data_IF_912677135103
#
_entry.id   IF_912677135103
#
_cell.length_a   1.000
_cell.length_b   1.000
_cell.length_c   1.000
_cell.angle_alpha   90.00
_cell.angle_beta   90.00
_cell.angle_gamma   90.00
#
_symmetry.space_group_name_H-M   'P 1'
#
loop_
_entity.id
_entity.type
_entity.pdbx_description
1 polymer ?
#
# COMPACT_ATOMS: atom_id res chain seq x y z
N UNK A 1 -13.34 -32.73 14.04
CA UNK A 1 -13.53 -33.02 12.97
C UNK A 1 -12.04 -33.95 12.51
N UNK A 2 -12.51 -34.70 12.09
CA UNK A 2 -11.54 -35.61 11.44
C UNK A 2 -10.71 -34.95 10.26
N UNK A 3 -9.18 -35.05 9.90
CA UNK A 3 -9.08 -35.01 9.13
C UNK A 3 -9.22 -35.69 7.66
N UNK A 4 -10.08 -35.47 6.90
CA UNK A 4 -10.44 -36.10 5.71
C UNK A 4 -9.09 -36.58 4.84
N UNK A 5 -8.65 -37.99 4.66
CA UNK A 5 -7.63 -38.15 4.05
C UNK A 5 -7.45 -37.72 2.78
N UNK A 6 -8.45 -37.19 2.06
CA UNK A 6 -9.04 -36.77 0.71
C UNK A 6 -8.37 -35.49 0.56
N UNK A 7 -9.10 -34.35 1.60
CA UNK A 7 -8.87 -33.43 1.72
C UNK A 7 -7.42 -32.81 2.24
N UNK A 8 -6.93 -33.66 2.98
CA UNK A 8 -5.36 -33.44 2.85
C UNK A 8 -4.85 -33.81 2.21
N UNK A 9 -5.09 -34.75 0.91
CA UNK A 9 -4.30 -34.91 -0.44
C UNK A 9 -4.57 -33.99 -1.58
N UNK A 10 -5.63 -33.38 -1.68
CA UNK A 10 -5.80 -32.46 -2.36
C UNK A 10 -5.14 -31.37 -2.63
N UNK A 11 -5.66 -30.75 -0.50
CA UNK A 11 -4.62 -29.58 -0.22
C UNK A 11 -3.08 -29.88 -0.87
N UNK A 12 -2.28 -30.87 -0.67
CA UNK A 12 -0.98 -31.07 -0.89
C UNK A 12 -0.65 -31.16 -1.95
N UNK A 13 -1.26 -31.48 -2.92
CA UNK A 13 -1.29 -31.13 -4.54
C UNK A 13 -1.30 -30.00 -5.16
N UNK A 14 -2.18 -28.88 -4.30
CA UNK A 14 -2.41 -27.58 -4.69
C UNK A 14 -1.79 -27.01 -3.91
N UNK A 15 -0.69 -26.89 -2.54
CA UNK A 15 0.11 -26.14 -2.15
C UNK A 15 1.72 -26.60 -3.03
N UNK A 16 1.61 -27.70 -3.59
CA UNK A 16 3.15 -28.51 -4.21
C UNK A 16 3.23 -26.96 -5.15
N UNK A 17 2.07 -27.25 -6.25
CA UNK A 17 2.08 -25.87 -7.68
C UNK A 17 2.37 -24.75 -6.92
N UNK A 18 2.14 -24.58 -6.01
CA UNK A 18 1.66 -23.25 -5.53
C UNK A 18 3.28 -22.54 -5.10
N UNK A 19 3.96 -23.74 -4.43
CA UNK A 19 5.18 -23.66 -4.04
C UNK A 19 5.96 -23.22 -5.06
N UNK A 20 5.84 -24.26 -5.78
CA UNK A 20 6.58 -24.01 -7.08
C UNK A 20 6.51 -22.73 -7.72
N UNK A 21 5.47 -22.47 -7.94
CA UNK A 21 5.12 -21.01 -8.84
C UNK A 21 6.17 -19.94 -7.65
N UNK A 22 6.00 -20.08 -6.35
CA UNK A 22 6.27 -18.70 -5.59
C UNK A 22 7.99 -18.98 -5.62
N UNK A 23 8.92 -20.25 -5.75
CA UNK A 23 9.81 -20.14 -5.56
C UNK A 23 10.61 -19.49 -7.04
N UNK A 24 10.12 -20.14 -8.17
CA UNK A 24 9.97 -19.22 -9.41
C UNK A 24 10.26 -17.77 -9.52
N UNK A 25 9.18 -17.20 -9.05
CA UNK A 25 8.97 -15.93 -8.62
C UNK A 25 9.99 -15.22 -7.98
N UNK A 26 10.57 -15.79 -6.22
CA UNK A 26 11.64 -15.45 -6.10
C UNK A 26 12.77 -15.51 -6.31
N UNK A 27 13.16 -16.83 -7.29
CA UNK A 27 14.31 -16.36 -7.84
C UNK A 27 14.49 -15.65 -8.51
N UNK A 28 13.55 -15.00 -9.04
CA UNK A 28 13.88 -13.51 -10.49
C UNK A 28 14.07 -12.55 -9.53
N UNK A 29 12.98 -12.28 -8.21
CA UNK A 29 13.42 -11.10 -7.13
C UNK A 29 14.36 -11.22 -6.39
N UNK A 30 15.33 -12.36 -6.22
CA UNK A 30 16.59 -12.54 -5.68
C UNK A 30 17.44 -11.44 -6.21
N UNK A 31 17.55 -11.42 -7.64
CA UNK A 31 18.16 -10.46 -8.97
C UNK A 31 17.69 -8.96 -9.26
N UNK A 32 16.19 -9.34 -8.90
CA UNK A 32 15.60 -8.13 -9.14
C UNK A 32 14.24 -7.56 -8.57
N UNK A 33 14.62 -7.32 -7.01
CA UNK A 33 13.57 -7.05 -5.82
C UNK A 33 12.05 -5.48 -6.58
N UNK A 34 12.43 -5.22 -7.59
CA UNK A 34 11.50 -4.45 -7.95
C UNK A 34 10.80 -5.13 -8.97
N UNK A 35 10.47 -6.01 -9.98
CA UNK A 35 9.93 -6.81 -10.76
C UNK A 35 8.92 -7.00 -10.40
N UNK A 36 7.88 -5.97 -10.67
CA UNK A 36 6.31 -6.05 -10.23
C UNK A 36 5.44 -7.40 -10.59
N UNK A 37 5.74 -7.40 -11.95
CA UNK A 37 5.05 -9.23 -12.49
C UNK A 37 5.64 -10.13 -11.24
N UNK A 38 6.98 -10.04 -10.90
CA UNK A 38 6.66 -11.39 -9.71
C UNK A 38 6.35 -11.11 -8.62
N UNK A 39 6.41 -10.04 -7.85
CA UNK A 39 5.58 -9.62 -6.74
C UNK A 39 4.24 -10.17 -7.11
N UNK A 40 3.59 -9.65 -8.14
CA UNK A 40 2.24 -10.16 -8.03
C UNK A 40 2.14 -12.03 -8.22
N UNK A 41 2.80 -12.92 -8.69
CA UNK A 41 2.85 -13.96 -8.55
C UNK A 41 2.80 -14.22 -7.76
N UNK A 42 4.24 -14.06 -6.29
CA UNK A 42 4.27 -13.86 -5.17
C UNK A 42 2.76 -14.08 -4.55
N UNK A 43 2.31 -12.58 -4.31
CA UNK A 43 1.05 -12.39 -4.18
C UNK A 43 0.14 -13.33 -3.92
N UNK A 44 -0.41 -13.62 -5.70
CA UNK A 44 -1.27 -14.64 -5.49
C UNK A 44 -0.92 -16.15 -4.96
N UNK A 45 0.58 -16.40 -5.20
CA UNK A 45 1.03 -17.72 -4.18
C UNK A 45 0.38 -17.64 -3.06
N UNK A 46 0.85 -16.73 -2.28
CA UNK A 46 0.88 -16.23 -1.22
C UNK A 46 -0.95 -16.57 -0.43
N UNK A 47 -1.67 -16.13 -1.74
CA UNK A 47 -3.08 -15.48 -1.38
C UNK A 47 -3.73 -17.01 -1.56
N UNK A 48 -3.61 -18.00 -2.19
CA UNK A 48 -4.12 -19.38 -2.93
C UNK A 48 -3.74 -19.71 -1.58
N UNK A 49 -2.20 -20.12 -1.25
CA UNK A 49 -1.90 -21.27 0.14
C UNK A 49 -2.60 -20.75 1.33
N UNK A 50 -2.89 -18.87 1.94
CA UNK A 50 -4.07 -18.72 2.62
C UNK A 50 -5.54 -19.11 2.69
N UNK A 51 -5.72 -18.91 1.55
CA UNK A 51 -7.12 -19.87 1.10
C UNK A 51 -7.38 -21.33 1.12
N UNK A 52 -6.45 -21.76 0.64
CA UNK A 52 -6.71 -23.78 0.73
C UNK A 52 -6.19 -23.81 2.12
N UNK A 53 -5.19 -23.18 2.67
CA UNK A 53 -5.06 -23.75 3.99
C UNK A 53 -6.19 -23.84 5.27
N UNK A 54 -6.87 -22.17 5.03
CA UNK A 54 -8.37 -22.37 5.69
C UNK A 54 -9.27 -23.39 5.54
N UNK A 55 -9.67 -23.42 3.99
CA UNK A 55 -10.54 -24.52 3.69
C UNK A 55 -10.13 -25.73 3.90
N UNK A 56 -8.95 -26.15 4.20
CA UNK A 56 -8.65 -27.74 4.16
C UNK A 56 -8.71 -27.47 6.06
N UNK A 57 -8.90 -26.52 6.68
CA UNK A 57 -8.32 -26.30 8.31
C UNK A 57 -7.27 -26.52 9.30
N UNK A 58 -5.91 -26.16 7.73
CA UNK A 58 -4.41 -26.31 8.24
C UNK A 58 -4.08 -25.31 8.71
N UNK A 59 -4.70 -24.63 10.01
CA UNK A 59 -4.25 -23.46 10.91
C UNK A 59 -2.75 -22.92 10.75
N UNK A 60 -2.01 -23.66 11.25
CA UNK A 60 -0.57 -23.77 10.78
C UNK A 60 0.19 -22.76 9.70
N UNK A 61 -0.31 -23.37 8.73
CA UNK A 61 0.26 -22.72 7.26
C UNK A 61 -0.81 -21.23 7.62
N UNK A 62 -2.09 -21.40 7.38
CA UNK A 62 -3.10 -19.86 7.20
C UNK A 62 -2.62 -19.23 8.21
N UNK A 63 -1.38 -19.35 9.84
CA UNK A 63 -1.02 -18.26 10.58
C UNK A 63 0.14 -17.49 9.82
N UNK A 64 0.83 -18.00 9.25
CA UNK A 64 2.02 -17.31 8.65
C UNK A 64 1.48 -17.04 7.17
N UNK A 65 0.35 -17.47 6.58
CA UNK A 65 0.17 -17.06 4.87
C UNK A 65 -0.77 -15.61 5.17
N UNK A 66 -1.33 -15.37 6.39
CA UNK A 66 -1.81 -14.17 6.59
C UNK A 66 -1.45 -13.54 6.79
N UNK A 67 -0.52 -13.06 7.35
CA UNK A 67 0.32 -11.42 7.26
C UNK A 67 1.11 -11.64 6.67
N UNK A 68 1.79 -12.38 5.90
CA UNK A 68 2.79 -12.55 4.86
C UNK A 68 1.76 -12.25 3.52
N UNK A 69 0.40 -12.54 3.49
CA UNK A 69 0.28 -11.81 2.25
C UNK A 69 -0.44 -10.53 2.31
N UNK A 70 -0.48 -9.90 3.89
CA UNK A 70 -0.61 -8.45 3.70
C UNK A 70 0.44 -7.52 3.46
N UNK A 71 1.15 -8.24 4.08
CA UNK A 71 2.64 -7.26 3.61
C UNK A 71 3.43 -7.53 1.95
N UNK A 72 3.05 -8.43 1.31
CA UNK A 72 3.25 -8.73 -0.17
C UNK A 72 2.32 -8.07 -0.83
N UNK A 73 0.92 -7.72 -0.28
CA UNK A 73 0.06 -6.86 -0.67
C UNK A 73 0.26 -5.32 -1.00
N UNK A 74 1.17 -4.87 0.42
CA UNK A 74 1.93 -3.60 0.38
C UNK A 74 2.82 -3.31 -0.82
N UNK A 75 3.45 -4.35 -1.21
CA UNK A 75 4.61 -4.35 -1.82
C UNK A 75 3.66 -3.99 -3.21
N UNK A 76 2.67 -5.22 -4.18
CA UNK A 76 2.38 -5.05 -4.65
C UNK A 76 1.44 -3.53 -5.33
N UNK A 77 0.69 -3.07 -4.06
CA UNK A 77 0.47 -1.44 -4.79
C UNK A 77 1.78 -0.43 -4.39
N UNK A 78 2.89 -0.95 -4.05
CA UNK A 78 3.93 0.20 -3.91
C UNK A 78 3.86 1.04 -3.11
N UNK A 79 3.16 0.18 -1.93
CA UNK A 79 3.09 0.82 -0.49
C UNK A 79 4.54 1.18 0.34
N UNK A 80 4.80 0.30 0.41
CA UNK A 80 5.72 -0.06 0.36
C UNK A 80 7.13 -0.69 -0.63
N UNK A 81 8.37 0.24 -0.55
CA UNK A 81 9.22 -0.86 -1.48
C UNK A 81 10.39 -1.90 -1.48
N UNK A 82 9.97 -3.03 -2.18
CA UNK A 82 10.94 -4.19 -1.88
C UNK A 82 12.72 -4.14 -2.12
N UNK A 83 13.18 -4.33 -1.67
CA UNK A 83 14.26 -4.92 -1.41
C UNK A 83 14.72 -6.72 -1.50
N UNK A 84 16.27 -6.57 -1.10
CA UNK A 84 16.84 -8.20 -1.27
C UNK A 84 16.50 -8.58 0.69
N UNK A 85 15.96 -7.39 1.56
CA UNK A 85 15.71 -8.03 2.69
C UNK A 85 14.63 -9.12 2.33
N UNK A 86 13.79 -7.86 1.99
CA UNK A 86 12.12 -8.79 1.82
C UNK A 86 12.19 -9.92 0.79
N UNK A 87 12.66 -9.60 0.17
CA UNK A 87 13.24 -11.06 -0.88
C UNK A 87 13.89 -12.40 -0.19
N UNK A 88 14.62 -12.15 0.89
CA UNK A 88 15.07 -13.38 1.73
C UNK A 88 13.79 -13.49 2.57
N UNK A 89 13.45 -12.46 3.30
CA UNK A 89 11.80 -13.39 4.44
C UNK A 89 10.97 -14.11 3.55
N UNK A 90 10.67 -13.65 2.28
CA UNK A 90 9.56 -14.21 1.66
C UNK A 90 10.27 -16.12 1.51
N UNK A 91 11.39 -16.60 1.06
CA UNK A 91 12.59 -17.46 0.88
C UNK A 91 12.17 -18.03 2.03
N UNK A 92 12.32 -17.61 3.73
CA UNK A 92 12.21 -17.77 4.97
C UNK A 92 10.96 -19.08 4.49
N UNK A 93 9.82 -17.84 4.47
CA UNK A 93 8.68 -18.16 4.34
C UNK A 93 7.95 -19.50 3.22
N UNK A 94 8.82 -19.65 2.42
CA UNK A 94 8.51 -20.32 1.23
C UNK A 94 8.84 -22.11 2.19
N UNK A 95 10.29 -21.79 3.03
CA UNK A 95 10.80 -22.88 3.66
C UNK A 95 9.83 -23.25 4.40
N UNK A 96 9.30 -22.21 5.54
CA UNK A 96 7.95 -22.73 6.50
C UNK A 96 6.92 -23.20 5.92
N UNK A 97 6.63 -23.04 4.99
CA UNK A 97 5.11 -23.60 4.33
C UNK A 97 5.69 -25.22 3.53
N UNK A 98 6.93 -25.51 3.08
CA UNK A 98 7.51 -26.70 2.71
C UNK A 98 7.59 -27.60 4.51
N UNK A 99 8.03 -27.01 5.10
CA UNK A 99 8.47 -27.73 6.62
C UNK A 99 6.72 -27.80 7.44
N UNK A 100 5.75 -27.25 6.82
CA UNK A 100 4.24 -27.32 6.86
C UNK A 100 3.53 -28.35 6.41
N UNK A 101 4.27 -28.58 5.11
CA UNK A 101 3.40 -29.73 4.25
C UNK A 101 3.96 -30.92 4.75
N UNK A 102 5.51 -30.91 4.71
CA UNK A 102 6.38 -32.09 5.68
C UNK A 102 5.45 -32.68 6.68
N UNK A 103 4.97 -31.90 7.69
CA UNK A 103 4.16 -32.29 9.36
C UNK A 103 2.95 -32.99 9.05
N UNK A 104 2.59 -32.28 7.39
CA UNK A 104 0.89 -32.65 7.34
C UNK A 104 0.61 -34.01 7.66
N UNK A 105 1.26 -35.04 7.63
CA UNK A 105 1.26 -36.46 7.82
C UNK A 105 1.05 -36.87 9.26
N UNK A 106 2.01 -35.94 9.99
CA UNK A 106 2.17 -36.84 11.16
C UNK A 106 1.27 -35.42 12.45
N UNK A 107 1.41 -34.56 12.29
CA UNK A 107 1.10 -33.13 12.82
C UNK A 107 0.59 -32.44 12.37
N UNK A 108 -0.84 -32.30 12.02
CA UNK A 108 -1.36 -31.43 10.76
C UNK A 108 -1.73 -30.04 11.53
N UNK A 109 -2.12 -29.92 12.68
CA UNK A 109 -2.18 -28.72 13.10
C UNK A 109 -0.96 -28.37 14.87
N UNK A 110 -0.04 -29.35 14.53
CA UNK A 110 1.54 -28.16 15.16
C UNK A 110 1.74 -27.45 14.60
N UNK A 111 2.13 -26.54 15.60
CA UNK A 111 2.85 -25.55 15.46
C UNK A 111 4.31 -25.67 14.16
N UNK A 112 4.25 -24.82 13.18
CA UNK A 112 5.29 -24.84 12.38
C UNK A 112 6.83 -24.54 13.45
N UNK A 113 7.60 -25.04 13.02
CA UNK A 113 8.76 -24.82 13.90
C UNK A 113 9.23 -23.84 13.38
N UNK A 114 10.09 -22.69 13.69
CA UNK A 114 10.36 -21.13 13.40
C UNK A 114 9.60 -20.11 12.91
N UNK A 115 8.20 -20.95 12.73
CA UNK A 115 7.08 -19.55 12.54
C UNK A 115 6.61 -18.28 13.62
N UNK A 116 6.80 -18.44 14.78
CA UNK A 116 6.84 -17.27 15.92
C UNK A 116 7.73 -16.38 15.80
N UNK A 117 8.85 -17.12 15.54
CA UNK A 117 10.18 -15.84 14.75
C UNK A 117 10.19 -14.96 13.58
N UNK A 118 9.93 -15.89 12.78
CA UNK A 118 9.27 -15.22 11.37
C UNK A 118 8.18 -14.36 11.09
N UNK A 119 7.19 -14.91 12.13
CA UNK A 119 5.50 -13.86 12.60
C UNK A 119 6.33 -12.91 12.96
N UNK A 120 7.36 -12.25 13.94
CA UNK A 120 7.57 -11.14 14.59
C UNK A 120 8.79 -10.59 13.78
N UNK A 121 9.70 -11.04 12.86
CA UNK A 121 10.36 -10.46 11.72
C UNK A 121 9.45 -9.72 10.70
N UNK A 122 8.05 -10.70 10.27
CA UNK A 122 7.63 -9.64 9.28
C UNK A 122 7.07 -8.67 9.75
N UNK A 123 6.50 -8.64 11.39
CA UNK A 123 6.00 -7.73 11.99
C UNK A 123 6.71 -6.58 12.42
N UNK A 124 8.18 -6.70 12.73
CA UNK A 124 8.90 -5.96 13.36
C UNK A 124 9.28 -4.74 11.50
N UNK A 125 9.43 -5.37 10.35
CA UNK A 125 9.89 -5.22 8.81
C UNK A 125 8.25 -4.76 8.56
N UNK A 126 6.87 -5.07 8.48
CA UNK A 126 6.29 -4.07 8.22
C UNK A 126 5.96 -2.96 9.17
N UNK A 127 6.78 -2.60 10.48
CA UNK A 127 6.38 -1.53 11.01
C UNK A 127 7.38 -0.76 10.74
N UNK A 128 8.62 -1.12 10.54
CA UNK A 128 9.69 -0.15 9.96
C UNK A 128 9.65 0.36 9.09
N UNK A 129 9.32 -0.43 7.59
CA UNK A 129 8.63 0.22 6.61
C UNK A 129 7.90 1.43 5.92
N UNK A 130 6.88 0.82 6.84
CA UNK A 130 5.62 1.57 7.00
C UNK A 130 5.89 3.51 7.65
N UNK A 131 6.88 3.13 8.57
CA UNK A 131 7.88 4.30 9.59
C UNK A 131 8.44 5.17 8.41
N UNK A 132 8.90 4.51 7.56
CA UNK A 132 10.17 4.54 7.03
C UNK A 132 9.48 5.56 5.43
N UNK A 133 8.08 4.70 4.97
CA UNK A 133 7.27 5.33 3.78
C UNK A 133 6.69 6.67 4.13
N UNK A 134 6.20 6.76 5.32
CA UNK A 134 5.49 8.19 5.87
C UNK A 134 6.53 8.89 6.13
N UNK A 135 7.85 8.59 6.58
CA UNK A 135 9.10 9.48 6.71
C UNK A 135 8.93 10.26 5.35
N UNK A 136 9.50 9.39 4.43
CA UNK A 136 10.21 9.63 3.34
C UNK A 136 8.57 10.88 2.41
N UNK A 137 7.42 10.59 2.40
CA UNK A 137 6.35 11.20 1.94
C UNK A 137 6.68 12.81 3.34
N UNK A 138 6.87 12.72 4.51
CA UNK A 138 6.93 13.63 4.90
C UNK A 138 7.83 14.82 4.62
N UNK A 139 9.22 14.11 4.22
CA UNK A 139 10.07 14.96 3.56
C UNK A 139 9.91 15.24 2.36
N UNK A 140 9.46 14.62 1.10
CA UNK A 140 8.95 14.68 -0.26
C UNK A 140 7.87 16.26 0.22
N UNK A 141 7.40 16.21 1.37
CA UNK A 141 6.48 17.37 1.46
C UNK A 141 7.32 18.68 2.56
N UNK A 142 8.20 17.92 2.53
CA UNK A 142 9.04 19.61 3.37
C UNK A 142 10.32 19.69 2.17
N UNK A 143 10.36 19.83 1.43
CA UNK A 143 11.36 20.60 -0.19
C UNK A 143 10.65 21.49 -0.91
N UNK A 144 9.41 22.02 0.04
CA UNK A 144 8.76 23.18 -0.29
C UNK A 144 9.62 23.97 0.21
N UNK A 145 9.46 25.32 -0.27
CA UNK A 145 10.61 26.87 -0.36
C UNK A 145 9.66 27.33 0.57
N UNK A 146 10.25 27.28 1.95
CA UNK A 146 9.61 28.12 3.35
C UNK A 146 8.85 29.63 3.13
N UNK A 147 9.58 30.20 1.56
CA UNK A 147 9.29 31.46 1.63
C UNK A 147 8.26 31.48 0.48
N UNK A 148 8.00 30.91 -0.62
CA UNK A 148 6.88 30.79 -1.50
C UNK A 148 5.82 29.96 -0.72
N UNK A 149 5.79 29.21 0.00
CA UNK A 149 4.49 28.82 1.44
C UNK A 149 4.25 30.38 1.94
N UNK A 150 5.00 30.89 2.67
CA UNK A 150 4.56 32.22 3.39
C UNK A 150 4.17 33.62 2.39
N UNK A 151 5.02 33.46 1.23
CA UNK A 151 4.04 34.90 0.11
C UNK A 151 2.68 34.25 -0.28
N UNK A 152 2.40 32.84 -0.53
CA UNK A 152 0.89 31.95 -1.50
C UNK A 152 0.24 32.41 0.27
N UNK A 153 0.63 32.40 1.25
CA UNK A 153 -0.20 32.01 2.16
C UNK A 153 -0.81 33.57 2.79
N UNK A 154 0.12 34.79 2.99
CA UNK A 154 0.05 36.61 2.64
C UNK A 154 -1.53 36.49 1.51
N UNK A 155 -0.50 36.26 0.53
CA UNK A 155 -1.71 36.64 -1.24
C UNK A 155 -2.92 35.95 -0.84
N UNK A 156 -2.86 34.41 -0.10
CA UNK A 156 -3.96 33.83 -0.66
C UNK A 156 -4.83 34.47 0.10
N UNK A 157 -5.12 34.58 1.58
CA UNK A 157 -5.90 35.39 2.95
C UNK A 157 -6.49 36.45 2.10
N UNK A 158 -5.61 37.61 1.42
CA UNK A 158 -6.70 38.41 0.51
C UNK A 158 -7.19 38.20 -0.44
N UNK A 159 -6.77 37.45 -1.18
CA UNK A 159 -7.52 36.60 -2.44
C UNK A 159 -8.97 36.04 -1.65
N UNK A 160 -8.93 35.28 -0.42
CA UNK A 160 -10.07 34.87 0.02
C UNK A 160 -10.94 36.04 0.33
N UNK A 161 -10.65 36.91 1.24
CA UNK A 161 -11.46 37.61 1.65
C UNK A 161 -12.23 38.69 0.75
N UNK A 162 -11.34 38.70 -0.55
CA UNK A 162 -12.19 39.53 -1.67
C UNK A 162 -12.90 38.75 -2.03
N UNK A 163 -12.45 37.12 -2.24
CA UNK A 163 -13.89 36.54 -2.62
C UNK A 163 -15.01 36.01 -1.77
N UNK A 164 -15.13 36.17 -0.45
CA UNK A 164 -16.63 36.41 0.40
C UNK A 164 -16.87 37.25 -0.22
N UNK A 165 -16.24 38.83 0.16
CA UNK A 165 -16.82 39.84 -0.37
C UNK A 165 -17.62 39.81 -2.01
N UNK A 166 -16.80 39.33 -2.74
CA UNK A 166 -17.59 39.36 -3.86
C UNK A 166 -18.56 37.65 -4.08
N UNK A 167 -18.59 37.13 -3.69
CA UNK A 167 -19.64 36.11 -3.10
C UNK A 167 -20.80 36.84 -2.64
N UNK A 168 -21.03 37.95 -2.03
CA UNK A 168 -21.84 38.28 -0.78
C UNK A 168 -22.71 39.10 -1.86
N UNK A 169 -22.14 40.22 -2.31
CA UNK A 169 -22.61 41.25 -3.46
C UNK A 169 -23.03 40.11 -4.67
N UNK A 170 -22.64 39.16 -5.20
CA UNK A 170 -23.38 38.50 -5.86
C UNK A 170 -24.36 37.82 -5.58
N UNK A 171 -24.60 37.76 -4.51
CA UNK A 171 -25.56 36.53 -4.21
C UNK A 171 -26.96 37.49 -3.55
N UNK A 172 -26.65 39.30 -4.01
CA UNK A 172 -27.36 40.12 -3.63
C UNK A 172 -27.85 40.54 -4.76
N UNK A 173 -27.23 40.31 -6.01
CA UNK A 173 -27.99 40.53 -7.22
C UNK A 173 -27.30 39.82 -7.87
N UNK A 174 -27.73 38.10 -8.31
CA UNK A 174 -26.98 37.23 -8.98
C UNK A 174 -27.27 37.60 -10.65
N UNK A 175 -28.21 38.72 -11.07
CA UNK A 175 -28.39 39.17 -12.21
C UNK A 175 -26.53 39.52 -12.99
N UNK A 176 -25.95 40.04 -12.35
CA UNK A 176 -24.86 41.02 -12.66
C UNK A 176 -24.05 39.66 -12.30
N UNK A 177 -22.75 39.55 -13.92
CA UNK A 177 -22.09 39.16 -14.27
C UNK A 177 -20.60 39.85 -13.57
N UNK A 178 -20.32 40.97 -13.20
CA UNK A 178 -19.53 41.21 -12.96
C UNK A 178 -19.11 41.04 -12.04
N UNK A 179 -19.39 40.72 -11.15
CA UNK A 179 -19.03 40.07 -9.98
C UNK A 179 -18.36 39.12 -9.52
N UNK A 180 -19.59 37.61 -10.45
CA UNK A 180 -18.65 36.04 -10.91
C UNK A 180 -17.35 36.45 -11.76
N UNK A 181 -17.41 37.01 -12.59
CA UNK A 181 -16.03 37.28 -13.19
C UNK A 181 -14.66 37.60 -12.30
N UNK A 182 -14.71 38.98 -11.45
CA UNK A 182 -13.82 39.13 -10.84
C UNK A 182 -13.78 37.93 -9.86
N UNK A 183 -14.56 37.12 -9.06
CA UNK A 183 -14.46 35.75 -8.35
C UNK A 183 -13.66 34.92 -9.12
N UNK A 184 -14.06 34.84 -10.27
CA UNK A 184 -13.20 33.79 -10.96
C UNK A 184 -11.77 34.27 -11.54
N UNK A 185 -11.44 35.55 -11.48
CA UNK A 185 -9.97 36.04 -11.81
C UNK A 185 -9.50 35.49 -10.07
N UNK A 186 -9.79 35.95 -9.48
CA UNK A 186 -9.43 35.26 -7.95
C UNK A 186 -8.70 34.11 -7.44
N UNK A 187 -10.13 33.08 -8.13
CA UNK A 187 -9.99 31.55 -8.09
C UNK A 187 -8.39 31.41 -8.85
N UNK A 188 -8.60 32.16 -9.97
CA UNK A 188 -7.36 31.97 -10.73
C UNK A 188 -6.05 32.17 -10.48
N UNK A 189 -6.08 33.61 -9.78
CA UNK A 189 -4.71 34.01 -9.26
C UNK A 189 -4.15 32.80 -8.37
N UNK A 190 -5.23 32.56 -7.34
CA UNK A 190 -5.47 31.59 -6.16
C UNK A 190 -4.75 30.13 -6.37
N UNK A 191 -5.16 29.39 -7.10
CA UNK A 191 -4.66 28.40 -8.34
C UNK A 191 -3.28 28.33 -8.58
N UNK A 192 -2.92 29.83 -9.55
CA UNK A 192 -1.59 29.95 -10.11
C UNK A 192 -0.59 30.31 -8.59
N UNK A 193 -0.42 30.95 -8.02
CA UNK A 193 -0.20 31.12 -6.67
C UNK A 193 0.42 29.60 -5.69
N UNK A 194 -0.91 28.93 -5.86
CA UNK A 194 -0.99 27.30 -5.51
C UNK A 194 0.26 26.60 -5.68
N UNK A 195 0.03 26.35 -7.50
CA UNK A 195 0.89 25.68 -8.54
C UNK A 195 2.91 26.66 -8.16
N UNK A 196 3.02 27.44 -8.18
CA UNK A 196 3.90 28.07 -8.03
C UNK A 196 4.40 27.90 -6.01
N UNK A 197 3.45 27.43 -5.45
CA UNK A 197 4.14 27.31 -4.11
C UNK A 197 4.20 25.66 -3.92
N UNK A 198 3.71 24.87 -4.96
CA UNK A 198 4.23 23.21 -5.05
C UNK A 198 2.96 22.52 -3.95
N UNK A 199 1.76 23.15 -4.23
CA UNK A 199 0.31 22.41 -3.77
C UNK A 199 -0.40 22.32 -4.87
N UNK A 200 -0.72 21.47 -5.36
CA UNK A 200 -1.30 21.02 -6.02
C UNK A 200 -2.59 20.61 -5.89
N UNK A 201 -3.11 20.35 -4.47
CA UNK A 201 -4.11 19.70 -3.88
C UNK A 201 -5.12 21.43 -4.05
N UNK A 202 -4.14 22.46 -3.36
CA UNK A 202 -5.36 23.52 -4.04
C UNK A 202 -5.28 24.07 -5.50
N UNK A 203 -4.24 23.84 -6.03
CA UNK A 203 -4.35 24.08 -7.69
C UNK A 203 -5.70 23.28 -8.51
N UNK A 204 -5.70 22.01 -8.05
CA UNK A 204 -6.77 21.28 -8.48
C UNK A 204 -7.97 21.66 -8.19
N UNK A 205 -8.21 21.66 -6.78
CA UNK A 205 -9.88 22.36 -6.20
C UNK A 205 -9.62 23.80 -7.25
N UNK A 206 -8.80 24.72 -7.81
CA UNK A 206 -9.10 26.07 -8.03
C UNK A 206 -9.38 25.60 -9.28
N UNK A 207 -8.83 25.01 -9.93
CA UNK A 207 -8.87 24.12 -11.70
C UNK A 207 -10.41 23.47 -11.65
N UNK A 208 -10.61 22.92 -10.42
CA UNK A 208 -12.46 22.24 -10.59
C UNK A 208 -13.50 23.38 -9.98
N UNK A 209 -13.23 24.67 -9.73
CA UNK A 209 -14.14 25.45 -9.90
C UNK A 209 -13.87 26.69 -10.63
N UNK A 210 -13.36 26.32 -11.65
CA UNK A 210 -13.56 27.60 -12.78
C UNK A 210 -13.77 26.63 -13.75
#
# INVERSE_FOLDING_TARGET
MAFDEETCALFREEVVENLAELDGALLELETNPAAAEQVDRVFRAVHTLKGSAHMAGILPIAEIATPLEKLVKEFKTNLIAMDLAEAELLRDAEQLFRAGLEQLESQPLAPIAGAAEFLERVQKLHHSRLDSAESARLEEQDHRDPQLISIFLAEGMDILLDAEDLLRKWREHPSEQQELSALLEELTMLGRGAEMAELPQISELCQALL
#
